data_IF_704528446594
#
_entry.id   IF_704528446594
#
_cell.length_a   1.000
_cell.length_b   1.000
_cell.length_c   1.000
_cell.angle_alpha   90.00
_cell.angle_beta   90.00
_cell.angle_gamma   90.00
#
_symmetry.space_group_name_H-M   'P 1'
#
loop_
_entity.id
_entity.type
_entity.pdbx_description
1 polymer ?
#
# COMPACT_ATOMS: atom_id res chain seq x y z
N UNK A 1 -27.41 37.18 28.68
CA UNK A 1 -28.07 37.22 27.42
C UNK A 1 -26.73 37.02 26.59
N UNK A 2 -26.58 35.59 26.28
CA UNK A 2 -26.82 34.28 25.13
C UNK A 2 -25.58 35.22 24.23
N UNK A 3 -24.84 34.10 24.17
CA UNK A 3 -24.16 32.49 23.78
C UNK A 3 -25.27 31.57 22.90
N UNK A 4 -24.79 32.13 21.85
CA UNK A 4 -24.89 31.52 20.43
C UNK A 4 -24.11 32.22 19.29
N UNK A 5 -23.60 31.19 18.65
CA UNK A 5 -23.52 29.81 18.11
C UNK A 5 -22.37 29.57 17.43
N UNK A 6 -22.13 28.82 17.73
CA UNK A 6 -20.65 28.13 17.44
C UNK A 6 -20.96 26.42 16.75
N UNK A 7 -21.50 25.93 15.47
CA UNK A 7 -21.65 24.52 14.67
C UNK A 7 -22.72 24.76 14.06
N UNK A 8 -22.26 24.78 12.60
CA UNK A 8 -22.53 23.77 11.14
C UNK A 8 -21.66 23.90 9.97
N UNK A 9 -20.83 22.89 9.68
CA UNK A 9 -21.06 22.15 8.62
C UNK A 9 -19.71 21.42 8.39
N UNK A 10 -19.84 20.05 9.00
CA UNK A 10 -18.81 18.84 9.17
C UNK A 10 -20.02 17.83 9.03
N UNK A 11 -20.34 17.34 8.22
CA UNK A 11 -21.44 15.96 8.33
C UNK A 11 -22.06 15.71 6.72
N UNK A 12 -21.10 14.97 5.71
CA UNK A 12 -21.29 13.57 5.23
C UNK A 12 -20.29 13.34 4.49
N UNK A 13 -20.16 12.37 3.59
CA UNK A 13 -19.48 11.68 3.21
C UNK A 13 -17.68 11.37 3.35
N UNK A 14 -17.68 9.72 3.48
CA UNK A 14 -16.17 9.40 3.97
C UNK A 14 -16.46 8.25 5.02
N UNK A 15 -17.29 6.88 4.86
CA UNK A 15 -17.33 6.04 5.50
C UNK A 15 -15.83 4.70 5.32
N UNK A 16 -14.64 5.13 5.50
CA UNK A 16 -14.11 4.42 5.90
C UNK A 16 -13.78 3.41 6.18
N UNK A 17 -13.85 2.07 5.94
CA UNK A 17 -13.61 0.70 7.10
C UNK A 17 -13.02 1.01 7.36
N UNK A 18 -12.90 0.80 8.66
CA UNK A 18 -11.87 0.71 9.85
C UNK A 18 -12.23 -0.43 9.80
N UNK A 19 -11.75 -1.67 9.45
CA UNK A 19 -11.67 -3.22 9.85
C UNK A 19 -10.82 -3.12 11.34
N UNK A 20 -11.56 -3.63 12.04
CA UNK A 20 -11.50 -3.77 13.37
C UNK A 20 -10.63 -5.29 13.39
N UNK A 21 -9.30 -5.14 13.94
CA UNK A 21 -7.88 -6.29 13.82
C UNK A 21 -8.93 -7.28 14.92
N UNK A 22 -10.33 -7.14 15.57
CA UNK A 22 -10.86 -8.49 16.55
C UNK A 22 -11.50 -9.09 15.67
N UNK A 23 -11.94 -8.83 14.67
CA UNK A 23 -12.51 -10.18 13.95
C UNK A 23 -12.05 -11.02 13.05
N UNK A 24 -10.68 -10.91 13.35
CA UNK A 24 -9.97 -12.23 12.39
C UNK A 24 -10.05 -13.34 13.17
N UNK A 25 -9.83 -13.53 14.37
CA UNK A 25 -9.33 -14.12 15.77
C UNK A 25 -10.26 -15.19 15.87
N UNK A 26 -11.62 -15.41 15.31
CA UNK A 26 -13.08 -16.16 15.21
C UNK A 26 -12.83 -17.14 13.90
N UNK A 27 -11.72 -17.54 13.43
CA UNK A 27 -12.11 -18.04 12.22
C UNK A 27 -10.96 -19.31 12.24
N UNK A 28 -10.57 -20.31 13.66
CA UNK A 28 -10.41 -21.47 13.84
C UNK A 28 -10.67 -21.58 15.48
N UNK A 29 -12.03 -22.66 15.37
CA UNK A 29 -12.40 -23.20 16.09
C UNK A 29 -13.90 -23.28 16.09
N UNK A 30 -14.39 -24.47 15.28
CA UNK A 30 -15.77 -24.56 15.24
C UNK A 30 -15.49 -25.38 13.84
N UNK A 31 -15.47 -26.45 14.02
CA UNK A 31 -15.53 -27.75 13.48
C UNK A 31 -15.48 -29.27 14.19
N UNK A 32 -16.36 -29.03 15.42
CA UNK A 32 -16.49 -30.59 16.03
C UNK A 32 -17.58 -30.74 15.24
N UNK A 33 -17.51 -31.43 13.99
CA UNK A 33 -18.78 -32.49 13.66
C UNK A 33 -19.09 -33.51 14.39
N UNK A 34 -20.03 -33.66 14.44
CA UNK A 34 -20.24 -34.83 15.41
C UNK A 34 -19.74 -36.39 14.66
N UNK A 35 -19.20 -37.44 15.79
CA UNK A 35 -18.35 -38.37 15.18
C UNK A 35 -19.95 -39.17 13.93
N UNK A 36 -19.45 -39.39 12.83
CA UNK A 36 -20.55 -39.85 11.85
C UNK A 36 -20.40 -40.97 12.57
N UNK A 37 -21.81 -41.46 13.24
CA UNK A 37 -22.58 -42.70 13.81
C UNK A 37 -21.74 -43.99 12.85
N UNK A 38 -20.57 -44.91 13.54
CA UNK A 38 -20.49 -45.87 12.91
C UNK A 38 -21.91 -46.71 12.72
N UNK A 39 -21.92 -46.81 11.61
CA UNK A 39 -23.21 -47.67 11.06
C UNK A 39 -22.22 -49.05 11.21
N UNK A 40 -22.52 -49.66 12.69
CA UNK A 40 -22.22 -51.30 12.27
C UNK A 40 -22.85 -51.80 11.38
N UNK A 41 -22.42 -52.15 10.63
CA UNK A 41 -22.49 -52.86 9.14
C UNK A 41 -21.79 -54.03 10.20
N UNK A 42 -22.91 -54.32 10.84
CA UNK A 42 -22.67 -56.25 11.31
C UNK A 42 -22.45 -57.05 10.20
N UNK A 43 -21.48 -57.36 10.11
CA UNK A 43 -20.46 -58.45 9.26
C UNK A 43 -20.93 -59.78 9.28
N UNK A 44 -22.06 -59.97 9.19
CA UNK A 44 -21.98 -61.56 8.77
C UNK A 44 -20.72 -61.86 8.71
N UNK A 45 -20.14 -62.76 9.26
CA UNK A 45 -18.80 -63.67 9.32
C UNK A 45 -19.24 -64.27 7.99
N UNK A 46 -19.28 -64.03 6.71
CA UNK A 46 -18.64 -64.83 5.55
C UNK A 46 -17.42 -64.91 5.63
N UNK A 47 -17.23 -65.77 6.13
CA UNK A 47 -16.06 -67.30 6.43
C UNK A 47 -14.79 -66.39 6.32
N UNK A 48 -13.31 -66.30 6.78
CA UNK A 48 -12.46 -65.96 7.00
C UNK A 48 -12.19 -66.37 5.55
N UNK A 49 -11.49 -65.47 4.56
CA UNK A 49 -10.69 -65.93 3.12
C UNK A 49 -9.62 -67.11 3.75
N UNK A 50 -9.61 -68.28 4.53
CA UNK A 50 -8.36 -68.79 4.42
C UNK A 50 -7.55 -68.72 3.24
N UNK A 51 -6.36 -68.17 3.12
CA UNK A 51 -5.62 -67.54 1.72
C UNK A 51 -5.27 -69.24 1.15
N UNK A 52 -6.21 -69.50 0.47
CA UNK A 52 -5.45 -70.48 -0.65
C UNK A 52 -5.67 -70.44 -2.37
N UNK A 53 -4.16 -70.08 -2.84
CA UNK A 53 -3.36 -69.89 -3.89
C UNK A 53 -4.72 -69.20 -5.21
N UNK A 54 -5.35 -68.11 -5.11
CA UNK A 54 -6.54 -67.54 -5.75
C UNK A 54 -7.93 -68.41 -6.44
N UNK A 55 -7.90 -69.04 -5.52
CA UNK A 55 -9.24 -70.25 -5.51
C UNK A 55 -10.29 -69.80 -4.39
N UNK A 56 -11.40 -68.79 -4.53
CA UNK A 56 -12.67 -68.59 -3.92
C UNK A 56 -13.16 -70.18 -3.30
N UNK A 57 -12.65 -70.75 -2.09
CA UNK A 57 -13.77 -71.60 -1.81
C UNK A 57 -14.25 -71.93 -1.27
N UNK A 58 -15.81 -72.48 -1.66
CA UNK A 58 -16.92 -72.73 -1.24
C UNK A 58 -17.04 -74.16 -0.72
N UNK A 59 -17.39 -73.50 0.95
CA UNK A 59 -17.88 -74.68 1.83
C UNK A 59 -19.23 -75.36 1.57
N UNK A 60 -19.39 -76.01 0.01
CA UNK A 60 -20.45 -76.83 0.14
C UNK A 60 -20.09 -78.13 1.12
N UNK A 61 -21.32 -78.57 1.79
CA UNK A 61 -20.81 -79.83 2.29
C UNK A 61 -22.14 -80.61 1.28
N UNK A 62 -21.44 -81.25 0.31
CA UNK A 62 -21.70 -81.86 -0.90
C UNK A 62 -22.59 -83.25 -0.08
N UNK A 63 -21.72 -83.68 0.41
CA UNK A 63 -22.01 -85.19 1.39
C UNK A 63 -23.42 -84.66 1.83
N UNK A 64 -23.50 -83.81 2.61
CA UNK A 64 -25.11 -83.75 3.32
C UNK A 64 -25.78 -83.62 2.18
N UNK A 65 -25.61 -82.60 1.61
CA UNK A 65 -26.56 -82.45 0.14
C UNK A 65 -27.19 -83.66 -0.30
N UNK A 66 -26.29 -84.41 -0.49
CA UNK A 66 -26.93 -85.53 -1.16
C UNK A 66 -27.37 -86.42 -0.36
N UNK A 67 -26.78 -86.81 1.14
CA UNK A 67 -27.62 -87.32 2.09
C UNK A 67 -29.08 -87.22 2.21
N UNK A 68 -29.42 -85.74 2.05
CA UNK A 68 -30.59 -84.77 2.38
C UNK A 68 -31.53 -85.27 0.99
N UNK A 69 -31.32 -85.29 -0.14
CA UNK A 69 -31.48 -85.71 -1.59
C UNK A 69 -32.27 -87.11 -1.27
N UNK A 70 -31.44 -88.31 -0.70
CA UNK A 70 -31.70 -89.35 -1.06
C UNK A 70 -32.37 -89.61 0.20
N UNK A 71 -32.23 -88.92 1.44
CA UNK A 71 -33.95 -88.52 2.98
C UNK A 71 -35.56 -88.71 1.82
N UNK A 72 -35.14 -87.94 1.12
CA UNK A 72 -36.53 -87.26 -0.29
C UNK A 72 -37.01 -88.09 -1.10
N UNK A 73 -36.15 -89.30 -0.94
CA UNK A 73 -36.76 -90.13 -1.86
C UNK A 73 -35.88 -90.35 -3.36
N UNK A 74 -34.55 -89.51 -3.66
CA UNK A 74 -34.31 -89.65 -4.64
C UNK A 74 -33.11 -90.55 -4.69
N UNK A 75 -32.67 -90.80 -5.77
CA UNK A 75 -31.92 -91.82 -6.05
C UNK A 75 -30.79 -91.35 -6.30
N UNK A 76 -29.37 -91.94 -5.52
CA UNK A 76 -28.13 -91.90 -5.37
C UNK A 76 -27.44 -91.00 -6.35
N UNK A 77 -27.78 -91.62 -7.44
CA UNK A 77 -27.02 -91.17 -8.70
C UNK A 77 -27.55 -89.20 -8.98
N UNK A 78 -29.10 -89.48 -8.88
CA UNK A 78 -29.29 -88.28 -9.34
C UNK A 78 -29.40 -87.13 -8.44
N UNK A 79 -28.93 -87.64 -7.20
CA UNK A 79 -28.61 -86.76 -6.07
C UNK A 79 -27.49 -85.91 -6.09
N UNK A 80 -26.07 -86.75 -6.85
CA UNK A 80 -25.17 -86.78 -6.82
C UNK A 80 -25.13 -85.70 -8.05
N UNK A 81 -25.81 -86.13 -9.36
CA UNK A 81 -25.84 -85.19 -10.73
C UNK A 81 -26.21 -83.94 -9.83
N UNK A 82 -27.09 -84.00 -9.52
CA UNK A 82 -28.02 -82.51 -8.93
C UNK A 82 -27.15 -81.53 -8.43
N UNK A 83 -26.53 -82.05 -6.99
CA UNK A 83 -25.71 -81.39 -6.15
C UNK A 83 -24.39 -81.37 -7.05
N UNK A 84 -23.86 -81.67 -7.82
CA UNK A 84 -22.67 -81.27 -9.27
C UNK A 84 -23.73 -80.17 -9.97
N UNK A 85 -24.60 -80.23 -10.46
CA UNK A 85 -25.15 -79.09 -10.98
C UNK A 85 -25.29 -77.83 -10.46
N UNK A 86 -26.00 -78.12 -9.41
CA UNK A 86 -25.67 -76.78 -7.90
C UNK A 86 -24.48 -76.43 -7.75
N UNK A 87 -23.58 -77.06 -7.35
CA UNK A 87 -22.33 -76.64 -7.51
C UNK A 87 -21.36 -75.59 -8.35
N UNK A 88 -21.68 -76.41 -9.78
CA UNK A 88 -20.84 -75.71 -10.57
C UNK A 88 -21.56 -74.32 -11.42
N UNK A 89 -23.31 -74.28 -10.73
CA UNK A 89 -23.74 -72.32 -10.64
C UNK A 89 -23.16 -72.12 -9.10
N UNK A 90 -23.16 -72.33 -8.44
CA UNK A 90 -22.83 -71.56 -7.49
C UNK A 90 -21.07 -71.08 -7.18
N UNK A 91 -20.61 -72.37 -8.05
CA UNK A 91 -19.02 -71.71 -8.32
C UNK A 91 -19.09 -70.43 -9.18
N UNK A 92 -20.05 -70.47 -10.51
CA UNK A 92 -20.04 -69.78 -11.86
C UNK A 92 -20.45 -67.91 -10.85
N UNK A 93 -21.37 -68.41 -10.05
CA UNK A 93 -21.64 -67.11 -9.70
C UNK A 93 -21.42 -66.31 -8.80
N UNK A 94 -20.53 -67.38 -8.05
CA UNK A 94 -19.95 -66.70 -6.80
C UNK A 94 -18.76 -65.90 -7.30
N UNK A 95 -17.98 -66.45 -8.54
CA UNK A 95 -16.64 -65.89 -9.28
C UNK A 95 -17.37 -64.32 -9.70
N UNK A 96 -18.47 -64.52 -10.86
CA UNK A 96 -18.94 -63.41 -11.59
C UNK A 96 -19.53 -62.07 -9.80
N UNK A 97 -20.12 -62.70 -9.10
CA UNK A 97 -20.60 -61.87 -8.08
C UNK A 97 -18.93 -61.35 -7.64
N UNK A 98 -17.95 -62.12 -7.46
CA UNK A 98 -16.00 -61.80 -6.85
C UNK A 98 -15.43 -60.66 -7.98
N UNK A 99 -15.93 -60.35 -8.87
CA UNK A 99 -15.11 -59.80 -9.89
C UNK A 99 -15.85 -58.50 -9.74
N UNK A 100 -17.06 -58.22 -9.22
CA UNK A 100 -17.41 -56.80 -8.63
C UNK A 100 -17.25 -56.09 -7.38
N UNK A 101 -16.06 -57.11 -6.65
CA UNK A 101 -16.46 -56.73 -5.15
C UNK A 101 -14.03 -56.52 -5.11
N UNK A 102 -14.20 -55.64 -4.59
CA UNK A 102 -12.17 -55.35 -4.51
C UNK A 102 -12.15 -56.13 -3.25
N UNK A 103 -10.97 -56.74 -3.15
CA UNK A 103 -10.19 -57.58 -2.08
C UNK A 103 -10.17 -56.09 -1.05
N UNK A 104 -9.95 -56.84 0.61
CA UNK A 104 -9.63 -56.17 1.35
C UNK A 104 -8.17 -55.27 1.32
N UNK A 105 -7.27 -56.77 0.94
CA UNK A 105 -5.73 -55.86 0.43
C UNK A 105 -5.80 -54.73 -0.66
N UNK A 106 -6.48 -55.14 -1.62
CA UNK A 106 -6.26 -53.80 -2.71
C UNK A 106 -7.14 -52.60 -2.40
N UNK A 107 -7.95 -52.83 -1.53
CA UNK A 107 -8.83 -51.59 -0.73
C UNK A 107 -8.21 -50.62 0.22
N UNK A 108 -7.03 -51.54 1.15
CA UNK A 108 -6.52 -50.94 2.18
C UNK A 108 -5.47 -50.57 1.25
N UNK A 109 -4.01 -51.01 0.38
CA UNK A 109 -3.38 -50.19 -0.14
C UNK A 109 -3.80 -48.89 -0.91
N UNK A 110 -4.67 -49.15 -1.73
CA UNK A 110 -5.62 -48.03 -2.42
C UNK A 110 -5.45 -46.69 -1.56
N UNK A 111 -6.85 -46.96 -0.24
CA UNK A 111 -6.57 -46.13 1.27
C UNK A 111 -5.28 -45.38 1.36
N UNK A 112 -4.10 -46.20 1.93
CA UNK A 112 -2.66 -45.80 2.18
C UNK A 112 -2.04 -44.85 0.56
N UNK A 113 -2.23 -45.26 -0.30
CA UNK A 113 -1.86 -44.35 -1.44
C UNK A 113 -2.36 -43.05 -1.27
N UNK A 114 -3.95 -43.28 -1.19
CA UNK A 114 -4.78 -41.76 -1.50
C UNK A 114 -4.33 -41.16 0.10
N UNK A 115 -4.13 -41.60 1.24
CA UNK A 115 -4.10 -41.06 2.67
C UNK A 115 -2.47 -40.36 2.23
N UNK A 116 -1.07 -40.75 1.65
CA UNK A 116 -0.15 -40.68 1.42
C UNK A 116 -0.12 -39.32 0.41
N UNK A 117 -0.73 -39.46 -0.74
CA UNK A 117 -1.39 -38.42 -1.37
C UNK A 117 -1.78 -37.10 -1.31
N UNK A 118 -2.70 -37.34 -0.37
CA UNK A 118 -3.42 -36.27 0.82
C UNK A 118 -2.38 -35.30 1.30
N UNK A 119 -1.54 -36.45 2.39
CA UNK A 119 -0.52 -35.67 3.20
C UNK A 119 0.40 -35.02 2.56
N UNK A 120 0.83 -35.73 1.62
CA UNK A 120 1.64 -34.72 0.33
C UNK A 120 1.39 -33.53 -0.04
N UNK A 121 -0.07 -33.51 -0.34
CA UNK A 121 -0.61 -32.30 -1.17
C UNK A 121 -0.48 -31.48 0.26
N UNK A 122 -1.54 -31.83 1.66
CA UNK A 122 -0.90 -31.06 2.60
C UNK A 122 -0.29 -29.89 2.94
N UNK A 123 1.19 -30.69 2.91
CA UNK A 123 2.59 -30.16 3.45
C UNK A 123 3.25 -29.31 2.03
N UNK A 124 2.58 -29.82 0.81
CA UNK A 124 3.12 -28.57 -0.36
C UNK A 124 2.15 -27.39 -0.08
N UNK A 125 0.77 -27.73 0.23
CA UNK A 125 -0.07 -26.32 0.44
C UNK A 125 0.50 -25.44 1.35
N UNK A 126 0.79 -26.10 2.66
CA UNK A 126 1.64 -25.40 3.93
C UNK A 126 2.62 -24.88 3.67
N UNK A 127 3.83 -25.88 2.92
CA UNK A 127 5.25 -24.87 2.95
C UNK A 127 4.93 -24.08 1.50
N UNK A 128 4.09 -24.17 0.59
CA UNK A 128 4.07 -23.02 -0.39
C UNK A 128 3.46 -22.01 0.42
N UNK A 129 2.25 -21.60 1.03
CA UNK A 129 1.70 -21.04 2.13
C UNK A 129 2.30 -19.91 2.88
N UNK A 130 3.21 -20.90 3.84
CA UNK A 130 4.00 -20.28 4.65
C UNK A 130 5.49 -19.39 3.85
N UNK A 131 6.04 -19.94 2.78
CA UNK A 131 6.81 -19.41 1.47
C UNK A 131 6.36 -18.02 1.19
N UNK A 132 5.04 -17.95 0.73
CA UNK A 132 4.14 -16.96 -0.22
C UNK A 132 4.37 -16.10 0.86
N UNK A 133 3.99 -16.00 2.54
CA UNK A 133 3.24 -15.47 3.65
C UNK A 133 4.83 -14.44 3.68
N UNK A 134 6.02 -15.52 3.83
CA UNK A 134 7.21 -14.94 4.55
C UNK A 134 7.42 -13.60 3.48
N UNK A 135 7.35 -14.56 2.24
CA UNK A 135 8.36 -13.16 1.06
C UNK A 135 7.07 -11.81 1.12
N UNK A 136 5.96 -12.21 1.36
CA UNK A 136 5.29 -10.84 1.11
C UNK A 136 5.47 -10.12 2.21
N UNK A 137 5.25 -10.82 3.70
CA UNK A 137 5.94 -10.04 4.22
C UNK A 137 7.00 -9.43 4.87
N UNK A 138 8.73 -9.92 4.24
CA UNK A 138 9.52 -9.45 3.79
C UNK A 138 9.33 -8.31 2.75
N UNK A 139 8.63 -8.47 1.27
CA UNK A 139 8.79 -7.48 0.71
C UNK A 139 7.98 -6.14 1.49
N UNK A 140 6.83 -6.17 1.78
CA UNK A 140 6.06 -5.33 2.49
C UNK A 140 7.09 -4.48 3.87
N UNK A 141 7.72 -5.13 4.57
CA UNK A 141 8.96 -4.91 5.54
C UNK A 141 9.87 -3.74 4.64
N UNK A 142 10.56 -4.16 3.28
CA UNK A 142 11.23 -3.72 2.59
C UNK A 142 11.09 -2.64 1.92
N UNK A 143 9.56 -2.39 1.84
CA UNK A 143 8.96 -1.19 1.22
C UNK A 143 8.61 -0.20 1.78
N UNK A 144 8.56 -0.79 3.23
CA UNK A 144 7.85 0.11 4.30
C UNK A 144 8.98 1.21 4.66
N UNK A 145 10.12 0.40 4.99
CA UNK A 145 11.97 1.03 4.96
C UNK A 145 12.32 1.84 4.27
N UNK A 146 11.61 1.76 3.24
CA UNK A 146 12.27 2.29 1.68
C UNK A 146 11.37 3.87 2.03
N UNK A 147 10.29 3.61 2.23
CA UNK A 147 8.96 4.74 2.30
C UNK A 147 9.66 5.43 3.12
N UNK A 148 10.20 5.19 4.21
CA UNK A 148 10.56 6.01 5.66
C UNK A 148 12.36 6.55 4.88
N UNK A 149 12.86 6.00 4.40
CA UNK A 149 14.13 6.59 4.24
C UNK A 149 14.13 7.65 3.24
N UNK A 150 13.21 7.40 1.92
CA UNK A 150 12.50 8.92 1.47
C UNK A 150 12.24 10.30 1.84
N UNK A 151 10.92 9.19 2.68
CA UNK A 151 10.63 10.45 3.55
C UNK A 151 11.47 11.48 4.67
N UNK A 152 12.32 10.34 4.93
CA UNK A 152 13.68 11.08 6.01
C UNK A 152 14.62 12.41 4.67
N UNK A 153 14.79 11.99 3.45
CA UNK A 153 15.30 12.69 2.71
C UNK A 153 14.65 13.70 1.84
N UNK A 154 13.59 13.36 1.88
CA UNK A 154 12.11 14.87 1.21
C UNK A 154 12.42 15.76 2.66
N UNK A 155 12.12 15.44 3.72
CA UNK A 155 12.34 16.12 4.94
C UNK A 155 13.59 16.88 5.02
N UNK A 156 14.42 16.05 4.91
CA UNK A 156 15.62 16.99 4.91
C UNK A 156 15.63 17.94 3.82
N UNK A 157 15.99 17.47 2.93
CA UNK A 157 16.17 18.15 1.17
C UNK A 157 15.12 19.10 1.05
N UNK A 158 13.66 19.69 1.88
CA UNK A 158 12.69 20.93 1.93
C UNK A 158 13.47 21.26 2.74
N UNK A 159 14.11 21.05 4.54
CA UNK A 159 14.68 21.74 5.38
C UNK A 159 15.60 22.38 4.56
N UNK A 160 16.39 22.05 4.02
CA UNK A 160 17.78 22.76 3.63
C UNK A 160 17.42 24.07 2.48
N UNK A 161 16.21 23.89 1.53
CA UNK A 161 15.72 24.17 0.15
C UNK A 161 15.63 25.88 0.98
N UNK A 162 14.91 25.52 2.01
CA UNK A 162 13.83 26.06 3.06
C UNK A 162 14.95 27.30 3.91
N UNK A 163 15.63 26.71 4.46
CA UNK A 163 17.01 27.01 4.88
C UNK A 163 17.94 28.03 3.87
N UNK A 164 18.32 27.28 3.12
CA UNK A 164 18.70 28.51 2.12
C UNK A 164 17.96 28.92 1.33
N UNK A 165 16.61 29.65 0.75
CA UNK A 165 15.73 30.28 0.39
C UNK A 165 16.20 31.66 1.15
N UNK A 166 15.52 31.32 2.68
CA UNK A 166 15.63 32.00 3.89
C UNK A 166 17.02 32.70 4.04
N UNK A 167 17.81 32.30 3.61
CA UNK A 167 19.16 32.79 3.97
C UNK A 167 19.37 33.59 2.60
N UNK A 168 19.20 33.71 1.53
CA UNK A 168 19.25 34.00 0.07
C UNK A 168 18.67 35.57 0.02
N UNK A 169 17.49 35.32 0.90
CA UNK A 169 16.40 36.64 0.81
C UNK A 169 17.33 37.84 1.93
N UNK A 170 18.06 36.84 3.20
CA UNK A 170 18.20 38.02 4.57
C UNK A 170 19.50 38.76 3.31
N UNK A 171 20.39 37.98 2.85
CA UNK A 171 21.48 38.31 1.81
C UNK A 171 21.44 39.54 1.19
N UNK A 172 20.35 39.47 0.65
CA UNK A 172 19.99 40.36 -1.31
C UNK A 172 19.20 41.75 0.12
N UNK A 173 18.02 41.22 0.80
CA UNK A 173 17.87 42.16 2.22
C UNK A 173 18.99 43.17 2.54
N UNK A 174 20.12 42.42 3.14
CA UNK A 174 20.79 43.15 3.35
C UNK A 174 21.50 44.24 2.08
N UNK A 175 21.80 43.74 1.60
CA UNK A 175 22.78 44.25 -0.02
C UNK A 175 21.81 45.71 -0.38
N UNK A 176 20.45 44.98 -0.68
CA UNK A 176 19.51 46.11 -1.31
C UNK A 176 19.37 47.37 0.25
N UNK A 177 19.54 47.42 1.12
CA UNK A 177 19.74 48.39 2.37
C UNK A 177 21.13 49.00 2.48
N UNK A 178 22.16 48.05 1.88
CA UNK A 178 23.63 48.56 1.57
C UNK A 178 23.54 49.88 0.80
N UNK A 179 23.01 49.45 -0.61
CA UNK A 179 22.83 50.08 -1.65
C UNK A 179 22.19 51.28 -1.38
N UNK A 180 20.81 50.93 -0.85
CA UNK A 180 19.77 52.17 -0.76
C UNK A 180 20.44 53.27 0.60
N UNK A 181 21.28 52.88 1.16
CA UNK A 181 21.93 53.53 2.00
C UNK A 181 23.13 54.46 1.61
N UNK A 182 23.72 54.14 0.55
CA UNK A 182 24.63 54.45 -0.60
C UNK A 182 24.32 55.58 -1.28
N UNK A 183 22.91 55.36 -1.67
CA UNK A 183 22.30 56.34 -2.71
C UNK A 183 21.50 57.28 -2.17
N UNK A 184 21.43 56.88 -0.84
CA UNK A 184 20.95 58.36 0.32
C UNK A 184 22.33 58.96 0.38
N UNK A 185 23.08 58.69 0.88
CA UNK A 185 24.50 59.52 1.15
C UNK A 185 25.06 60.03 -0.05
N UNK A 186 25.07 59.44 -1.33
CA UNK A 186 25.46 60.31 -2.59
C UNK A 186 23.76 61.30 -2.63
N UNK A 187 22.71 60.87 -2.92
CA UNK A 187 21.30 62.35 -3.08
C UNK A 187 22.25 63.38 -2.21
N UNK A 188 22.37 62.97 -0.95
CA UNK A 188 22.69 63.98 0.43
C UNK A 188 24.11 64.78 0.04
N UNK A 189 24.76 64.54 -0.50
CA UNK A 189 25.95 65.01 -0.83
C UNK A 189 25.88 65.55 -2.14
N UNK A 190 25.15 65.58 -3.34
CA UNK A 190 24.44 66.10 -4.48
C UNK A 190 23.58 67.27 -3.71
N UNK A 191 22.70 67.40 -2.70
CA UNK A 191 21.84 68.66 -2.17
C UNK A 191 22.69 69.42 -1.84
N UNK A 192 23.68 68.71 -1.09
CA UNK A 192 24.71 69.89 -0.16
C UNK A 192 25.59 70.32 -1.08
N UNK A 193 26.10 69.75 -2.46
CA UNK A 193 26.28 70.60 -3.45
C UNK A 193 26.00 72.01 -3.98
N UNK A 194 24.58 71.40 -4.35
CA UNK A 194 23.64 72.17 -5.05
C UNK A 194 23.33 73.32 -4.16
N UNK A 195 22.74 73.31 -2.56
CA UNK A 195 22.98 73.98 -1.89
C UNK A 195 23.94 75.33 -1.86
N UNK A 196 25.10 74.83 -2.12
CA UNK A 196 26.32 75.71 -1.61
C UNK A 196 26.73 76.66 -3.24
N UNK A 197 26.07 75.78 -4.36
CA UNK A 197 26.10 76.46 -5.52
C UNK A 197 25.08 77.69 -5.59
N UNK A 198 23.57 76.93 -4.91
CA UNK A 198 22.78 77.74 -4.67
C UNK A 198 22.95 79.56 -4.08
N UNK A 199 24.41 79.16 -3.29
CA UNK A 199 24.40 80.08 -2.31
C UNK A 199 25.32 80.89 -2.83
N UNK A 200 26.14 80.45 -3.54
CA UNK A 200 27.22 81.17 -4.01
C UNK A 200 26.95 81.80 -5.52
N UNK A 201 25.89 81.27 -6.21
CA UNK A 201 25.27 82.00 -7.23
C UNK A 201 24.48 83.45 -6.71
N UNK A 202 24.08 83.13 -6.13
CA UNK A 202 23.04 83.84 -5.64
C UNK A 202 23.73 85.57 -4.24
N UNK A 203 24.75 85.19 -4.11
CA UNK A 203 26.11 85.73 -3.45
C UNK A 203 26.36 86.45 -4.67
N UNK A 204 27.34 86.09 -6.20
CA UNK A 204 27.81 86.51 -7.13
C UNK A 204 26.36 87.61 -7.75
N UNK A 205 25.16 86.97 -7.66
CA UNK A 205 24.14 87.84 -8.21
C UNK A 205 23.81 89.43 -7.28
N UNK A 206 24.23 88.99 -6.14
CA UNK A 206 24.19 90.36 -5.30
C UNK A 206 25.30 91.08 -5.26
N UNK A 207 26.27 90.46 -5.54
CA UNK A 207 27.23 91.40 -5.81
C UNK A 207 27.54 91.79 -7.04
N UNK A 208 26.98 91.55 -8.54
CA UNK A 208 26.51 91.90 -9.43
C UNK A 208 25.69 92.95 -9.87
N UNK A 209 24.36 93.14 -9.00
CA UNK A 209 23.16 93.55 -8.48
C UNK A 209 24.23 95.27 -7.96
N UNK A 210 24.85 95.22 -7.35
CA UNK A 210 25.99 96.56 -6.88
C UNK A 210 26.58 96.59 -7.57
N UNK A 211 27.35 96.66 -8.54
CA UNK A 211 28.15 96.78 -9.35
C UNK A 211 27.07 97.79 -10.67
N UNK A 212 26.24 96.76 -10.89
CA UNK A 212 25.51 97.49 -12.14
C UNK A 212 24.17 99.00 -11.41
N UNK A 213 23.98 98.86 -9.83
CA UNK A 213 23.95 100.40 -9.53
C UNK A 213 25.00 101.31 -9.15
N UNK A 214 26.59 101.03 -8.77
CA UNK A 214 27.57 101.57 -9.00
C UNK A 214 27.63 102.01 -10.63
N UNK A 215 27.52 101.92 -11.58
CA UNK A 215 27.15 102.30 -12.63
C UNK A 215 25.99 103.25 -12.87
N UNK A 216 25.02 102.82 -12.69
CA UNK A 216 24.16 103.67 -13.24
C UNK A 216 24.22 105.22 -12.18
N UNK A 217 24.35 104.97 -10.91
CA UNK A 217 24.98 106.49 -10.14
C UNK A 217 26.11 107.14 -10.73
N UNK A 218 27.02 106.51 -11.73
CA UNK A 218 27.97 107.04 -12.08
C UNK A 218 27.73 107.70 -13.48
N UNK A 219 26.89 107.32 -14.68
CA UNK A 219 26.22 107.60 -15.92
C UNK A 219 25.44 108.74 -14.92
N UNK A 220 24.32 108.72 -14.45
CA UNK A 220 24.12 109.45 -13.69
C UNK A 220 24.34 111.37 -13.41
N UNK A 221 25.31 111.00 -12.40
CA UNK A 221 26.25 111.99 -12.36
C UNK A 221 26.80 112.47 -13.33
N UNK A 222 27.66 111.52 -14.27
CA UNK A 222 27.87 112.18 -15.26
C UNK A 222 27.56 112.84 -16.31
N UNK A 223 26.07 112.46 -17.15
CA UNK A 223 25.29 113.22 -17.33
C UNK A 223 24.83 114.34 -16.38
N UNK A 224 24.70 114.67 -15.66
CA UNK A 224 24.32 115.96 -14.83
C UNK A 224 25.41 116.95 -14.89
N UNK A 225 26.62 116.46 -14.89
CA UNK A 225 28.19 117.62 -15.12
C UNK A 225 28.07 117.90 -16.13
N UNK A 226 27.89 116.99 -16.92
CA UNK A 226 28.18 117.47 -18.49
C UNK A 226 27.17 118.79 -18.82
N UNK A 227 25.33 117.99 -18.50
CA UNK A 227 24.41 119.07 -18.36
C UNK A 227 24.63 120.35 -17.89
N UNK A 228 25.07 120.48 -16.94
CA UNK A 228 25.68 121.77 -15.98
C UNK A 228 26.98 122.38 -16.54
N UNK A 229 27.74 121.64 -17.39
CA UNK A 229 29.09 121.99 -17.94
C UNK A 229 28.13 122.86 -19.17
N UNK A 230 27.58 122.45 -20.38
CA UNK A 230 26.94 122.77 -20.90
C UNK A 230 25.82 124.11 -21.03
N UNK A 231 24.84 124.19 -19.94
CA UNK A 231 24.11 125.43 -19.26
C UNK A 231 24.87 126.50 -19.36
N UNK A 232 26.26 126.04 -18.30
CA UNK A 232 27.45 127.36 -17.87
C UNK A 232 27.77 127.81 -19.00
N UNK A 233 27.83 127.61 -20.31
CA UNK A 233 28.77 127.95 -21.52
C UNK A 233 27.66 128.65 -22.51
N UNK A 234 26.52 128.18 -22.25
CA UNK A 234 25.25 128.97 -23.21
C UNK A 234 24.48 130.19 -22.33
N UNK A 235 24.42 130.46 -20.68
CA UNK A 235 24.43 131.95 -20.10
C UNK A 235 25.72 132.63 -20.19
#
# INVERSE_FOLDING_TARGET
>A
MAAYAARKLAGHIGAGSRINAAVLSRLVTASTAPPCGRSRVCSRQISQIVNSNGKRLFLVDTLALVRRLEAQGVPSKQAEAITAAITEVLNDTLENVAQSFVSKSEMQKTEMTQESNLSKFKSLVQSSQEHHFSLLQHETEKLKSDIEKMRSELRYEIDKVTAGQRLDLNLERGRIRDELSNQNQETSNLTNKLDREIHALRAQLEAAKYEVIKYCIGTLVSISAVGLAVLRIMM
#
